data_IF_746203974271
#
_entry.id   IF_746203974271
#
_cell.length_a   1.000
_cell.length_b   1.000
_cell.length_c   1.000
_cell.angle_alpha   90.00
_cell.angle_beta   90.00
_cell.angle_gamma   90.00
#
_symmetry.space_group_name_H-M   'P 1'
#
loop_
_entity.id
_entity.type
_entity.pdbx_description
1 polymer ?
#
# COMPACT_ATOMS: atom_id res chain seq x y z
N UNK A 1 -12.84 7.52 5.98
CA UNK A 1 -13.14 7.53 4.44
C UNK A 1 -12.09 6.65 3.72
N UNK A 2 -12.71 6.30 2.33
CA UNK A 2 -12.24 4.94 1.64
C UNK A 2 -12.64 3.26 2.37
N UNK A 3 -12.74 3.11 3.61
CA UNK A 3 -13.19 1.83 4.46
C UNK A 3 -12.38 1.03 3.80
N UNK A 4 -10.89 1.29 3.37
CA UNK A 4 -9.55 0.63 3.07
C UNK A 4 -8.84 0.49 4.55
N UNK A 5 -8.10 -1.35 4.54
CA UNK A 5 -7.34 -1.26 5.68
C UNK A 5 -6.59 -0.89 5.22
N UNK A 6 -5.53 -0.40 6.36
CA UNK A 6 -4.27 0.55 6.35
C UNK A 6 -3.27 -0.76 5.66
N UNK A 7 -3.39 -1.72 6.17
CA UNK A 7 -2.65 -2.78 5.37
C UNK A 7 -2.69 -3.22 3.86
N UNK A 8 -4.08 -2.94 3.25
CA UNK A 8 -4.46 -3.26 1.66
C UNK A 8 -3.28 -1.55 1.39
N UNK A 9 -3.63 -0.48 1.64
CA UNK A 9 -2.66 0.36 1.37
C UNK A 9 -1.60 0.40 1.44
N UNK A 10 -1.06 -0.15 2.49
CA UNK A 10 0.89 -0.77 2.64
C UNK A 10 1.19 -1.02 1.68
N UNK A 11 0.72 -2.42 0.88
CA UNK A 11 1.10 -3.35 0.38
C UNK A 11 0.85 -2.77 -1.22
N UNK A 12 0.15 -2.27 -1.40
CA UNK A 12 -0.34 -1.29 -2.53
C UNK A 12 0.95 -0.08 -2.87
N UNK A 13 1.05 0.75 -1.80
CA UNK A 13 2.37 2.06 -1.83
C UNK A 13 3.55 1.75 -2.15
N UNK A 14 4.26 0.67 -2.28
CA UNK A 14 5.58 0.77 -2.96
C UNK A 14 5.56 0.01 -4.42
N UNK A 15 4.06 -0.33 -4.87
CA UNK A 15 3.96 -0.59 -6.14
C UNK A 15 3.72 0.21 -6.83
N UNK A 16 3.87 1.46 -6.57
CA UNK A 16 2.95 2.89 -7.39
C UNK A 16 4.65 3.34 -8.34
N UNK A 17 6.00 2.83 -7.60
CA UNK A 17 7.37 3.48 -7.99
C UNK A 17 7.52 2.21 -9.37
N UNK A 18 8.02 3.21 -10.53
CA UNK A 18 8.03 2.03 -11.27
C UNK A 18 9.11 1.22 -11.17
N UNK A 19 9.92 1.46 -10.37
CA UNK A 19 11.32 0.47 -10.02
C UNK A 19 11.32 -0.04 -9.18
N UNK A 20 10.18 -0.38 -8.43
CA UNK A 20 9.93 -1.63 -7.73
C UNK A 20 9.21 -2.66 -8.52
N UNK A 21 9.69 -3.64 -8.44
CA UNK A 21 9.26 -4.84 -9.53
C UNK A 21 8.15 -5.96 -8.50
N UNK A 22 8.52 -5.94 -7.18
CA UNK A 22 7.67 -6.53 -5.77
C UNK A 22 7.70 -6.40 -4.77
N UNK A 23 6.93 -6.72 -3.73
CA UNK A 23 6.83 -6.35 -2.57
C UNK A 23 7.11 -7.67 -1.74
N UNK A 24 7.88 -7.83 -1.07
CA UNK A 24 8.34 -9.06 0.11
C UNK A 24 7.34 -8.73 1.23
N UNK A 25 6.35 -9.55 1.57
CA UNK A 25 5.46 -9.56 2.89
C UNK A 25 6.04 -10.37 3.61
N UNK A 26 6.07 -10.25 4.70
CA UNK A 26 6.66 -11.53 5.90
C UNK A 26 5.57 -11.99 6.62
N UNK A 27 5.38 -13.19 6.47
CA UNK A 27 4.35 -13.87 7.12
C UNK A 27 4.28 -15.10 7.83
N UNK A 28 4.44 -15.55 9.35
CA UNK A 28 4.18 -16.50 9.99
C UNK A 28 3.64 -18.01 9.96
N UNK A 29 2.32 -17.63 9.03
CA UNK A 29 1.21 -18.94 9.29
C UNK A 29 0.68 -18.85 7.75
N UNK A 30 0.09 -19.75 7.07
CA UNK A 30 -0.97 -19.34 6.10
C UNK A 30 -2.05 -18.66 6.43
N UNK A 31 -2.63 -18.84 7.55
CA UNK A 31 -3.72 -17.73 7.82
C UNK A 31 -3.15 -16.53 7.20
N UNK A 32 -2.23 -15.54 7.91
CA UNK A 32 -1.66 -14.34 7.06
C UNK A 32 -0.94 -14.54 6.34
N UNK A 33 -0.88 -15.43 5.12
CA UNK A 33 -0.40 -15.37 3.57
C UNK A 33 -2.01 -15.16 3.31
N UNK A 34 -2.75 -15.73 3.46
CA UNK A 34 -4.11 -15.39 2.95
C UNK A 34 -4.82 -14.10 2.92
N UNK A 35 -4.39 -13.50 4.41
CA UNK A 35 -4.96 -12.47 4.98
C UNK A 35 -3.99 -11.25 3.42
N UNK A 36 -2.69 -11.44 3.30
CA UNK A 36 -1.92 -10.38 2.60
C UNK A 36 -2.38 -10.40 1.15
N UNK A 37 -2.83 -11.84 0.67
CA UNK A 37 -3.09 -11.94 -0.87
C UNK A 37 -4.68 -11.36 -0.71
N UNK A 38 -5.15 -11.14 0.13
CA UNK A 38 -6.95 -10.50 -0.47
C UNK A 38 -6.70 -9.42 0.51
N UNK A 39 -5.63 -8.56 1.08
CA UNK A 39 -5.31 -7.69 0.73
C UNK A 39 -4.88 -6.78 -0.34
N UNK A 40 -3.87 -7.35 -0.93
CA UNK A 40 -3.58 -7.18 -2.27
C UNK A 40 -4.11 -7.27 -3.42
N UNK A 41 -5.28 -7.99 -3.28
CA UNK A 41 -6.48 -8.24 -4.29
C UNK A 41 -7.26 -6.75 -4.21
N UNK A 42 -7.33 -5.95 -3.12
CA UNK A 42 -7.98 -5.16 -2.67
C UNK A 42 -7.94 -3.86 -4.35
N UNK A 43 -9.08 -2.78 -4.71
CA UNK A 43 -8.46 -1.89 -5.26
C UNK A 43 -8.50 -0.71 -4.30
N UNK A 44 -7.11 -0.03 -4.43
CA UNK A 44 -6.68 1.16 -3.77
C UNK A 44 -7.18 2.35 -4.71
N UNK A 45 -8.20 3.42 -3.95
CA UNK A 45 -8.37 4.73 -4.70
C UNK A 45 -7.52 5.27 -4.93
N UNK A 46 -7.22 6.09 -5.88
CA UNK A 46 -6.29 6.86 -6.46
C UNK A 46 -6.46 8.56 -5.46
N UNK A 47 -7.82 8.78 -5.70
CA UNK A 47 -8.07 9.54 -4.30
C UNK A 47 -7.13 9.70 -2.70
N UNK A 48 -7.08 7.99 -2.22
CA UNK A 48 -6.67 8.38 -1.14
C UNK A 48 -5.38 8.62 -1.25
N UNK A 49 -4.56 8.26 -2.24
CA UNK A 49 -3.28 9.05 -1.73
C UNK A 49 -2.97 10.33 -1.78
N UNK A 50 -3.79 11.25 -2.96
CA UNK A 50 -4.00 12.68 -3.06
C UNK A 50 -4.18 12.76 -1.80
N UNK A 51 -5.07 12.44 -1.19
CA UNK A 51 -5.75 13.27 0.27
C UNK A 51 -4.54 12.51 1.40
N UNK A 52 -3.97 11.95 1.29
CA UNK A 52 -2.59 11.39 1.70
C UNK A 52 -1.12 12.15 1.72
N UNK A 53 -1.23 12.83 0.35
CA UNK A 53 -0.32 13.78 -0.14
C UNK A 53 -0.41 15.29 0.58
N UNK A 54 -1.63 15.39 0.46
CA UNK A 54 -2.43 16.37 0.63
C UNK A 54 -2.13 16.64 2.54
N UNK A 55 -2.39 15.72 3.24
CA UNK A 55 -2.09 15.77 4.81
C UNK A 55 -0.95 15.68 5.13
N UNK A 56 0.50 15.42 3.72
CA UNK A 56 1.77 15.50 4.33
C UNK A 56 2.40 14.11 5.24
N UNK A 57 1.31 13.02 4.79
CA UNK A 57 1.52 11.76 5.45
C UNK A 57 2.06 10.83 4.49
N UNK A 58 2.57 11.29 3.17
CA UNK A 58 3.45 10.66 2.30
C UNK A 58 4.38 11.75 0.99
N UNK A 59 5.56 11.50 1.14
CA UNK A 59 6.22 12.35 0.61
C UNK A 59 5.38 12.79 -0.78
N UNK A 60 6.09 14.14 -1.85
CA UNK A 60 5.36 14.55 -2.93
C UNK A 60 5.97 14.25 -3.89
N UNK A 61 7.40 13.30 -3.76
CA UNK A 61 7.95 12.76 -4.94
C UNK A 61 8.82 12.05 -4.28
N UNK A 62 9.24 10.81 -4.63
CA UNK A 62 10.35 9.61 -4.77
C UNK A 62 11.78 10.15 -4.13
N UNK A 63 11.96 11.28 -3.70
CA UNK A 63 13.79 12.04 -3.10
C UNK A 63 13.44 11.31 -1.89
N UNK A 64 13.85 10.63 -1.50
CA UNK A 64 14.76 9.65 -0.18
C UNK A 64 14.88 10.82 0.72
N UNK A 65 14.42 10.29 1.96
CA UNK A 65 15.15 11.35 3.11
C UNK A 65 16.35 10.06 3.65
#
# INVERSE_FOLDING_TARGET
>A
RHGLPLRAAALHYPLRHPAVASVLVGTRSAAEVRDAAEQLARDVPEDLWAELRAGGLLAEDGTEA
#
